data_IF_800411419438
#
_entry.id   IF_800411419438
#
_cell.length_a   1.000
_cell.length_b   1.000
_cell.length_c   1.000
_cell.angle_alpha   90.00
_cell.angle_beta   90.00
_cell.angle_gamma   90.00
#
_symmetry.space_group_name_H-M   'P 1'
#
loop_
_entity.id
_entity.type
_entity.pdbx_description
1 polymer ?
#
# COMPACT_ATOMS: atom_id res chain seq x y z
N UNK A 1 -25.66 -16.56 -28.63
CA UNK A 1 -24.35 -16.99 -28.80
C UNK A 1 -24.83 -17.24 -27.03
N UNK A 2 -24.94 -18.35 -26.22
CA UNK A 2 -25.10 -18.91 -24.98
C UNK A 2 -23.61 -18.72 -24.44
N UNK A 3 -23.52 -17.17 -23.39
CA UNK A 3 -22.41 -16.95 -22.99
C UNK A 3 -21.95 -18.18 -22.05
N UNK A 4 -20.50 -18.59 -22.48
CA UNK A 4 -20.46 -19.97 -22.40
C UNK A 4 -19.77 -20.07 -20.25
N UNK A 5 -19.42 -18.75 -19.46
CA UNK A 5 -19.08 -18.29 -18.58
C UNK A 5 -20.53 -18.92 -17.26
N UNK A 6 -21.63 -18.71 -17.94
CA UNK A 6 -22.73 -18.75 -17.09
C UNK A 6 -23.39 -20.28 -16.50
N UNK A 7 -22.47 -21.02 -17.18
CA UNK A 7 -22.59 -22.78 -16.59
C UNK A 7 -21.78 -23.11 -15.60
N UNK A 8 -22.03 -23.18 -14.45
CA UNK A 8 -21.30 -23.31 -13.00
C UNK A 8 -20.07 -24.68 -13.25
N UNK A 9 -20.76 -25.62 -14.34
CA UNK A 9 -20.05 -26.80 -14.79
C UNK A 9 -18.28 -26.19 -15.58
N UNK A 10 -18.84 -24.70 -16.70
CA UNK A 10 -17.58 -24.77 -16.87
C UNK A 10 -16.64 -24.29 -15.58
N UNK A 11 -16.91 -23.26 -14.88
CA UNK A 11 -15.74 -22.85 -13.51
C UNK A 11 -15.48 -24.37 -12.94
N UNK A 12 -16.41 -25.40 -12.48
CA UNK A 12 -16.07 -26.74 -11.73
C UNK A 12 -15.05 -27.28 -12.72
N UNK A 13 -14.75 -27.34 -13.79
CA UNK A 13 -14.07 -28.16 -14.72
C UNK A 13 -13.10 -27.58 -15.35
N UNK A 14 -13.04 -26.18 -15.61
CA UNK A 14 -11.76 -25.00 -16.18
C UNK A 14 -10.44 -25.21 -15.20
N UNK A 15 -9.54 -25.73 -16.09
CA UNK A 15 -8.07 -25.72 -15.63
C UNK A 15 -7.56 -24.39 -15.75
N UNK A 16 -6.50 -23.91 -14.90
CA UNK A 16 -6.21 -22.85 -14.42
C UNK A 16 -5.81 -22.19 -15.90
N UNK A 17 -4.95 -22.69 -17.13
CA UNK A 17 -4.79 -22.07 -18.27
C UNK A 17 -6.14 -21.94 -19.17
N UNK A 18 -7.02 -22.65 -19.10
CA UNK A 18 -8.36 -22.30 -19.51
C UNK A 18 -8.94 -21.08 -19.17
N UNK A 19 -8.70 -20.24 -17.45
CA UNK A 19 -9.11 -19.56 -17.01
C UNK A 19 -8.58 -18.14 -16.98
N UNK A 20 -7.18 -18.48 -16.98
CA UNK A 20 -6.22 -17.28 -17.88
C UNK A 20 -6.91 -16.80 -19.17
N UNK A 21 -7.15 -18.06 -20.11
CA UNK A 21 -7.50 -17.39 -21.07
C UNK A 21 -9.04 -17.04 -21.07
N UNK A 22 -10.26 -17.28 -20.47
CA UNK A 22 -11.63 -16.64 -19.86
C UNK A 22 -11.06 -15.46 -19.74
N UNK A 23 -9.59 -14.77 -18.76
CA UNK A 23 -10.01 -13.82 -17.88
C UNK A 23 -9.04 -12.78 -19.20
N UNK A 24 -8.07 -13.72 -19.75
CA UNK A 24 -7.64 -12.60 -21.10
C UNK A 24 -8.47 -12.57 -22.16
N UNK A 25 -9.68 -13.47 -22.50
CA UNK A 25 -10.72 -13.17 -23.51
C UNK A 25 -12.11 -12.61 -23.15
N UNK A 26 -12.26 -12.23 -21.87
CA UNK A 26 -13.01 -11.56 -21.33
C UNK A 26 -13.27 -10.26 -21.69
N UNK A 27 -14.07 -9.72 -23.21
CA UNK A 27 -14.03 -8.50 -24.12
C UNK A 27 -14.41 -7.39 -22.57
N UNK A 28 -13.62 -5.98 -23.05
CA UNK A 28 -13.85 -5.19 -21.89
C UNK A 28 -15.55 -4.64 -22.73
N UNK A 29 -16.84 -4.57 -21.67
CA UNK A 29 -17.93 -3.99 -21.80
C UNK A 29 -19.22 -4.73 -21.28
N UNK A 30 -19.87 -5.15 -21.77
CA UNK A 30 -21.38 -6.02 -21.03
C UNK A 30 -21.03 -7.22 -20.47
N UNK A 31 -19.64 -7.98 -21.10
CA UNK A 31 -19.91 -9.30 -21.33
C UNK A 31 -19.26 -9.24 -19.64
N UNK A 32 -18.50 -8.68 -18.90
CA UNK A 32 -17.93 -8.29 -17.51
C UNK A 32 -19.06 -7.71 -16.78
N UNK A 33 -19.65 -6.68 -16.95
CA UNK A 33 -20.75 -6.20 -16.53
C UNK A 33 -21.61 -7.55 -15.85
N UNK A 34 -21.90 -8.11 -16.95
CA UNK A 34 -22.96 -9.45 -16.75
C UNK A 34 -22.32 -10.42 -15.90
N UNK A 35 -20.95 -10.48 -15.91
CA UNK A 35 -20.58 -11.29 -14.83
C UNK A 35 -21.03 -10.92 -12.98
N UNK A 36 -20.13 -9.54 -13.07
CA UNK A 36 -20.13 -9.13 -11.98
C UNK A 36 -21.68 -8.99 -11.23
N UNK A 37 -22.83 -8.68 -12.04
CA UNK A 37 -23.48 -8.59 -11.70
C UNK A 37 -24.38 -10.03 -11.21
N UNK A 38 -24.07 -10.85 -11.87
CA UNK A 38 -23.96 -12.21 -11.46
C UNK A 38 -23.10 -13.08 -10.49
N UNK A 39 -22.13 -12.24 -10.24
CA UNK A 39 -21.41 -12.46 -8.94
C UNK A 39 -22.08 -11.39 -7.90
N UNK A 40 -22.76 -11.10 -7.45
CA UNK A 40 -23.40 -10.30 -6.44
C UNK A 40 -24.36 -10.92 -6.37
N UNK A 41 -25.04 -11.71 -7.23
CA UNK A 41 -26.24 -12.35 -6.99
C UNK A 41 -26.18 -13.72 -6.58
N UNK A 42 -25.50 -14.53 -7.39
CA UNK A 42 -24.65 -16.72 -6.82
C UNK A 42 -23.64 -16.02 -5.69
N UNK A 43 -24.21 -16.23 -4.35
CA UNK A 43 -22.54 -16.71 -3.71
C UNK A 43 -21.40 -17.57 -4.03
N UNK A 44 -22.13 -18.69 -4.26
CA UNK A 44 -21.27 -19.73 -4.56
C UNK A 44 -20.69 -19.64 -6.04
N UNK A 45 -21.03 -18.91 -6.44
CA UNK A 45 -20.53 -18.64 -8.10
C UNK A 45 -19.51 -17.69 -7.83
N UNK A 46 -19.66 -16.37 -6.90
CA UNK A 46 -18.85 -15.60 -6.40
C UNK A 46 -17.67 -16.21 -5.83
N UNK A 47 -17.73 -17.00 -4.79
CA UNK A 47 -16.42 -17.97 -3.88
C UNK A 47 -15.76 -18.55 -5.37
N UNK A 48 -16.35 -19.33 -5.45
CA UNK A 48 -15.77 -20.06 -7.08
C UNK A 48 -14.84 -18.91 -7.99
N UNK A 49 -15.43 -18.32 -8.56
CA UNK A 49 -14.53 -17.31 -9.36
C UNK A 49 -13.40 -16.39 -8.33
N UNK A 50 -13.62 -16.12 -6.69
CA UNK A 50 -12.45 -15.57 -6.07
C UNK A 50 -11.28 -16.67 -5.81
N UNK A 51 -11.79 -17.98 -5.80
CA UNK A 51 -10.42 -18.87 -5.50
C UNK A 51 -9.70 -18.74 -6.82
N UNK A 52 -10.11 -18.63 -7.92
CA UNK A 52 -9.59 -18.53 -9.26
C UNK A 52 -8.69 -17.40 -9.29
N UNK A 53 -9.17 -16.38 -8.86
CA UNK A 53 -8.59 -14.60 -9.04
C UNK A 53 -7.53 -15.02 -8.17
N UNK A 54 -7.74 -15.49 -7.02
CA UNK A 54 -6.95 -15.22 -5.99
C UNK A 54 -5.84 -16.31 -5.75
N UNK A 55 -5.89 -17.68 -6.61
CA UNK A 55 -4.75 -18.35 -6.87
C UNK A 55 -3.94 -17.78 -8.10
N UNK A 56 -4.72 -16.91 -8.68
CA UNK A 56 -4.19 -16.33 -9.95
C UNK A 56 -3.41 -15.10 -10.01
N UNK A 57 -3.75 -14.43 -8.44
CA UNK A 57 -3.42 -12.96 -7.91
C UNK A 57 -2.37 -12.25 -8.47
N UNK A 58 -0.91 -12.74 -9.25
CA UNK A 58 0.30 -12.21 -9.47
C UNK A 58 0.06 -12.13 -11.25
N UNK A 59 -1.02 -12.50 -11.49
CA UNK A 59 -0.88 -12.64 -13.06
C UNK A 59 -1.61 -11.43 -13.50
N UNK A 60 -1.19 -10.02 -14.70
CA UNK A 60 -1.70 -9.17 -15.03
C UNK A 60 -3.01 -9.46 -15.65
N UNK A 61 -3.58 -10.32 -16.12
CA UNK A 61 -4.77 -10.09 -16.50
C UNK A 61 -5.89 -10.50 -15.08
N UNK A 62 -5.40 -10.96 -14.25
CA UNK A 62 -6.27 -10.73 -12.76
C UNK A 62 -6.17 -9.35 -12.24
N UNK A 63 -5.27 -8.60 -12.49
CA UNK A 63 -4.87 -7.45 -11.98
C UNK A 63 -5.81 -6.38 -12.84
N UNK A 64 -5.78 -6.76 -14.12
CA UNK A 64 -6.94 -5.86 -15.55
C UNK A 64 -8.42 -6.49 -14.80
N UNK A 65 -8.39 -7.48 -14.66
CA UNK A 65 -9.89 -7.24 -14.50
C UNK A 65 -10.50 -7.27 -12.68
N UNK A 66 -9.94 -6.84 -12.07
CA UNK A 66 -9.99 -6.62 -10.42
C UNK A 66 -9.85 -5.04 -10.64
N UNK A 67 -9.21 -4.32 -11.67
CA UNK A 67 -9.21 -2.86 -11.70
C UNK A 67 -10.18 -2.09 -12.79
N UNK A 68 -11.11 -2.66 -13.47
CA UNK A 68 -12.16 -2.68 -14.61
C UNK A 68 -13.56 -2.01 -13.82
N UNK A 69 -13.67 -1.08 -14.40
CA UNK A 69 -14.82 -0.33 -13.59
C UNK A 69 -16.42 -0.83 -13.37
N UNK A 70 -16.20 -2.16 -14.41
CA UNK A 70 -17.77 -2.92 -14.28
C UNK A 70 -17.56 -3.56 -12.87
N UNK A 71 -16.27 -3.97 -12.23
CA UNK A 71 -16.19 -4.93 -11.05
C UNK A 71 -17.03 -3.77 -9.81
N UNK A 72 -17.60 -4.26 -8.56
CA UNK A 72 -18.33 -2.88 -8.02
C UNK A 72 -17.15 -3.02 -6.72
N UNK A 73 -17.23 -1.99 -6.09
CA UNK A 73 -16.52 -1.85 -4.91
C UNK A 73 -17.28 -2.88 -3.22
N UNK A 74 -18.18 -3.68 -3.54
CA UNK A 74 -18.90 -4.39 -2.49
C UNK A 74 -18.03 -6.03 -3.16
N UNK A 75 -18.11 -5.97 -4.73
CA UNK A 75 -17.09 -7.17 -4.46
C UNK A 75 -15.65 -7.28 -4.78
N UNK A 76 -15.39 -6.14 -4.63
CA UNK A 76 -13.72 -5.98 -4.66
C UNK A 76 -13.34 -6.30 -2.60
N UNK A 77 -14.20 -5.71 -2.31
CA UNK A 77 -14.36 -5.95 -0.47
C UNK A 77 -14.63 -7.59 -0.18
N UNK A 78 -15.38 -8.28 -1.17
CA UNK A 78 -15.59 -9.29 -0.37
C UNK A 78 -14.60 -10.21 -1.20
N UNK A 79 -13.72 -10.12 -2.30
CA UNK A 79 -12.57 -10.63 -2.96
C UNK A 79 -11.37 -10.09 -1.83
N UNK A 80 -11.22 -9.07 -1.15
CA UNK A 80 -10.33 -8.85 -0.45
C UNK A 80 -10.11 -9.70 0.94
N UNK A 81 -11.83 -10.05 1.79
CA UNK A 81 -11.72 -10.49 2.73
C UNK A 81 -12.15 -11.97 2.36
N UNK A 82 -12.32 -12.35 1.61
CA UNK A 82 -11.65 -13.83 0.94
C UNK A 82 -10.30 -14.33 0.95
N UNK A 83 -9.74 -13.71 0.21
CA UNK A 83 -7.94 -13.82 0.69
C UNK A 83 -7.81 -13.53 2.22
N UNK A 84 -8.43 -12.93 2.84
CA UNK A 84 -7.76 -12.76 4.04
C UNK A 84 -7.85 -13.78 4.96
N UNK A 85 -9.26 -14.09 4.80
CA UNK A 85 -9.74 -16.28 5.14
C UNK A 85 -8.61 -17.24 4.72
N UNK A 86 -8.18 -17.04 3.77
CA UNK A 86 -7.36 -17.44 3.30
C UNK A 86 -6.24 -17.74 3.69
N UNK A 87 -5.68 -16.72 4.07
CA UNK A 87 -4.53 -16.53 4.52
C UNK A 87 -4.62 -16.74 6.14
N UNK A 88 -5.83 -15.97 6.37
CA UNK A 88 -5.59 -15.94 7.87
C UNK A 88 -5.53 -17.82 8.43
N UNK A 89 -5.96 -18.68 7.47
CA UNK A 89 -5.78 -20.12 8.26
C UNK A 89 -4.24 -20.51 8.05
N UNK A 90 -3.28 -19.87 7.52
CA UNK A 90 -2.05 -20.36 7.57
C UNK A 90 -1.61 -19.77 9.06
N UNK A 91 -0.59 -20.47 9.78
CA UNK A 91 -0.22 -20.30 11.55
C UNK A 91 0.93 -19.08 11.33
N UNK A 92 1.42 -18.37 9.78
CA UNK A 92 2.31 -17.25 9.97
C UNK A 92 1.38 -15.69 9.68
N UNK A 93 0.31 -15.69 9.25
CA UNK A 93 -0.51 -14.63 9.16
C UNK A 93 -0.27 -13.34 9.62
N UNK A 94 0.34 -12.29 8.96
CA UNK A 94 0.67 -11.11 8.91
C UNK A 94 -0.17 -10.04 7.97
N UNK A 95 -1.25 -9.22 8.90
CA UNK A 95 -2.46 -8.07 8.54
C UNK A 95 -1.47 -7.40 7.42
N UNK A 96 -0.24 -6.72 7.81
CA UNK A 96 0.20 -6.04 7.63
C UNK A 96 0.85 -5.87 6.06
N UNK A 97 1.16 -7.08 6.42
CA UNK A 97 2.31 -8.02 4.73
C UNK A 97 0.72 -8.64 3.70
N UNK A 98 -0.66 -8.76 3.57
CA UNK A 98 -1.48 -9.09 3.49
C UNK A 98 -2.10 -7.96 3.05
N UNK A 99 -2.65 -7.18 3.59
CA UNK A 99 -2.73 -6.29 2.83
C UNK A 99 -1.78 -4.64 2.08
N UNK A 100 -0.65 -5.13 2.19
CA UNK A 100 0.40 -4.34 1.14
C UNK A 100 0.03 -5.68 -0.17
N UNK A 101 0.17 -6.78 0.42
CA UNK A 101 -0.30 -7.50 -0.97
C UNK A 101 -1.20 -7.20 -1.84
N UNK A 102 -2.68 -6.73 -1.20
CA UNK A 102 -3.54 -6.25 -1.58
C UNK A 102 -3.98 -5.08 -2.27
N UNK A 103 -3.03 -4.41 -1.70
CA UNK A 103 -2.90 -2.77 -2.62
C UNK A 103 -1.73 -2.99 -3.60
N UNK A 104 -1.08 -3.61 -3.66
CA UNK A 104 -0.09 -3.81 -5.09
C UNK A 104 -1.47 -4.64 -6.20
N UNK A 105 -2.50 -5.38 -5.86
CA UNK A 105 -3.53 -5.79 -7.35
C UNK A 105 -4.64 -4.85 -7.20
N UNK A 106 -4.46 -3.10 -6.90
CA UNK A 106 -5.47 -2.51 -7.41
C UNK A 106 -4.93 -1.22 -7.79
N UNK A 107 -5.22 -0.37 -8.57
CA UNK A 107 -4.64 1.00 -8.96
C UNK A 107 -5.35 2.18 -8.17
N UNK A 108 -4.94 3.00 -8.44
CA UNK A 108 -5.07 4.50 -7.53
C UNK A 108 -6.56 4.48 -7.43
N UNK A 109 -7.31 4.57 -8.74
CA UNK A 109 -8.82 4.82 -9.52
C UNK A 109 -9.61 3.98 -8.28
N UNK A 110 -9.37 2.43 -7.87
CA UNK A 110 -9.97 1.27 -7.88
C UNK A 110 -9.97 1.68 -6.23
N UNK A 111 -8.71 1.84 -6.07
CA UNK A 111 -8.26 1.81 -4.19
C UNK A 111 -9.69 3.23 -4.09
N UNK A 112 -9.64 4.32 -4.73
CA UNK A 112 -10.73 5.55 -4.16
C UNK A 112 -12.21 4.93 -4.36
N UNK A 113 -12.68 3.42 -5.10
CA UNK A 113 -13.43 3.35 -5.34
C UNK A 113 -13.84 2.22 -4.53
N UNK A 114 -13.36 1.70 -3.56
CA UNK A 114 -13.68 1.09 -2.55
C UNK A 114 -13.17 1.94 -1.06
N UNK A 115 -12.46 2.72 -1.18
CA UNK A 115 -12.90 3.73 0.07
C UNK A 115 -14.08 4.35 -0.02
N UNK A 116 -14.78 4.92 -1.04
CA UNK A 116 -15.66 5.66 -0.80
C UNK A 116 -17.10 4.69 -0.08
N UNK A 117 -16.72 3.61 0.07
CA UNK A 117 -17.77 2.96 0.93
C UNK A 117 -18.05 2.95 2.35
N UNK A 118 -17.12 4.00 2.83
CA UNK A 118 -17.50 5.00 3.74
C UNK A 118 -18.04 3.95 5.23
N UNK A 119 -19.16 3.56 5.63
CA UNK A 119 -19.02 2.76 6.48
C UNK A 119 -18.23 1.35 6.75
N UNK A 120 -18.11 0.47 5.53
CA UNK A 120 -17.26 -0.64 5.82
C UNK A 120 -15.91 -0.45 5.94
N UNK A 121 -15.46 1.11 5.25
CA UNK A 121 -13.81 1.29 5.78
C UNK A 121 -13.75 1.56 6.65
N UNK A 122 -14.66 2.30 7.76
CA UNK A 122 -14.32 2.66 9.18
C UNK A 122 -14.54 1.97 10.02
N UNK A 123 -14.88 0.53 9.78
CA UNK A 123 -14.51 -1.01 10.54
C UNK A 123 -12.82 -1.28 10.02
N UNK A 124 -12.33 -1.29 9.38
CA UNK A 124 -10.82 -1.85 9.17
C UNK A 124 -9.64 -0.51 8.57
N UNK A 125 -9.68 0.12 9.24
CA UNK A 125 -8.54 1.22 9.49
C UNK A 125 -6.88 0.78 8.73
N UNK A 126 -6.65 -0.44 9.26
CA UNK A 126 -5.43 -0.70 8.31
C UNK A 126 -5.99 -0.97 7.15
N UNK A 127 -6.77 -1.50 6.51
CA UNK A 127 -6.87 -1.65 5.48
C UNK A 127 -6.97 -0.29 4.50
N UNK A 128 -7.70 0.44 4.97
CA UNK A 128 -8.05 1.74 4.62
C UNK A 128 -6.74 2.91 4.26
N UNK A 129 -5.93 2.94 5.74
CA UNK A 129 -4.24 3.43 5.06
C UNK A 129 -3.71 2.78 4.13
N UNK A 130 -3.74 1.40 4.01
CA UNK A 130 -3.23 0.96 2.84
C UNK A 130 -3.50 1.26 1.44
N UNK A 131 -5.19 0.95 1.33
CA UNK A 131 -5.74 1.76 0.37
C UNK A 131 -5.20 3.53 0.21
N UNK A 132 -5.44 3.87 1.07
CA UNK A 132 -4.73 5.56 0.94
C UNK A 132 -3.42 5.43 0.40
N UNK A 133 -2.35 4.77 0.37
CA UNK A 133 -1.44 4.67 0.15
C UNK A 133 -1.22 4.91 -0.93
N UNK A 134 -2.00 4.28 -2.02
CA UNK A 134 -2.15 3.55 -3.48
C UNK A 134 -2.65 5.19 -3.68
N UNK A 135 -3.12 5.93 -3.51
CA UNK A 135 -3.51 7.42 -4.38
C UNK A 135 -2.67 7.72 -4.85
N UNK A 136 -2.61 8.16 -6.57
CA UNK A 136 -1.54 8.95 -6.93
C UNK A 136 -2.12 10.23 -6.75
N UNK A 137 -1.64 11.56 -6.90
CA UNK A 137 -2.18 12.76 -6.44
C UNK A 137 -3.35 13.35 -6.86
N UNK A 138 -4.05 13.09 -8.51
CA UNK A 138 -5.23 13.12 -8.39
C UNK A 138 -6.42 12.67 -7.86
N UNK A 139 -6.40 11.35 -7.54
CA UNK A 139 -7.02 10.83 -6.96
C UNK A 139 -7.05 11.00 -5.30
N UNK A 140 -6.00 11.73 -4.53
CA UNK A 140 -5.68 12.35 -3.49
C UNK A 140 -6.94 13.22 -3.52
N UNK A 141 -6.89 14.39 -4.36
CA UNK A 141 -7.50 15.18 -4.53
C UNK A 141 -9.32 15.05 -4.56
N UNK A 142 -9.20 14.04 -5.52
CA UNK A 142 -11.13 13.47 -5.55
C UNK A 142 -11.46 13.16 -4.01
N UNK A 143 -10.15 12.39 -3.18
CA UNK A 143 -10.58 11.72 -1.98
C UNK A 143 -11.00 13.04 -1.11
N UNK A 144 -10.32 13.88 -0.97
CA UNK A 144 -10.25 15.30 -0.22
C UNK A 144 -11.75 16.12 -0.27
N UNK A 145 -12.12 16.00 -1.81
CA UNK A 145 -13.76 16.48 -2.28
C UNK A 145 -14.49 15.72 -1.78
N UNK A 146 -14.21 14.28 -1.94
CA UNK A 146 -15.32 13.56 -0.87
C UNK A 146 -15.48 13.41 0.38
N UNK A 147 -14.06 13.84 1.50
CA UNK A 147 -14.33 14.11 2.54
C UNK A 147 -15.39 15.54 2.59
N UNK A 148 -14.97 17.11 1.91
CA UNK A 148 -15.27 18.26 2.27
C UNK A 148 -16.98 18.08 1.57
N UNK A 149 -17.19 17.18 1.08
CA UNK A 149 -18.68 16.86 0.98
C UNK A 149 -19.63 16.65 2.38
N UNK A 150 -18.67 15.97 2.57
CA UNK A 150 -19.08 15.31 3.98
C UNK A 150 -18.94 15.85 5.55
N UNK A 151 -18.21 17.33 5.14
CA UNK A 151 -17.75 18.04 5.74
C UNK A 151 -16.85 17.14 7.21
N UNK A 152 -15.83 16.46 6.81
CA UNK A 152 -15.11 15.64 7.57
C UNK A 152 -13.58 15.80 7.61
N UNK A 153 -12.96 16.29 6.95
CA UNK A 153 -11.72 16.19 6.23
C UNK A 153 -10.53 15.83 7.00
N UNK A 154 -10.28 16.79 8.17
CA UNK A 154 -9.05 16.95 8.91
C UNK A 154 -9.35 15.60 10.17
N UNK A 155 -10.25 15.33 10.51
CA UNK A 155 -11.05 14.57 11.71
C UNK A 155 -11.24 13.03 11.62
N UNK A 156 -11.66 12.93 10.58
CA UNK A 156 -11.71 11.69 9.55
C UNK A 156 -10.67 10.91 9.39
N UNK A 157 -9.33 11.79 9.18
CA UNK A 157 -8.03 11.02 8.92
C UNK A 157 -7.59 10.76 10.31
N UNK A 158 -7.68 11.88 11.44
CA UNK A 158 -6.85 11.86 12.78
C UNK A 158 -7.62 10.15 13.15
N UNK A 159 -8.93 10.01 12.63
CA UNK A 159 -10.15 9.04 13.35
C UNK A 159 -9.64 7.70 12.69
N UNK A 160 -8.83 7.82 11.14
CA UNK A 160 -7.96 6.17 11.34
C UNK A 160 -6.81 6.05 11.45
N UNK A 161 -5.69 6.95 12.24
CA UNK A 161 -4.70 6.79 13.06
C UNK A 161 -5.19 6.57 14.40
N UNK A 162 -6.43 7.22 14.77
CA UNK A 162 -6.20 7.46 16.09
C UNK A 162 -6.77 5.68 17.16
N UNK A 163 -6.65 4.86 15.77
CA UNK A 163 -7.18 3.25 16.63
C UNK A 163 -5.86 2.19 16.31
N UNK A 164 -4.46 3.06 15.32
CA UNK A 164 -3.72 2.03 15.74
C UNK A 164 -2.44 2.07 16.39
N UNK A 165 -1.71 1.81 16.75
CA UNK A 165 -0.29 1.72 17.35
C UNK A 165 0.79 2.70 16.43
N UNK A 166 1.55 3.37 17.21
CA UNK A 166 2.53 3.73 16.45
C UNK A 166 3.26 3.33 15.81
N UNK A 167 3.94 2.22 15.80
CA UNK A 167 4.78 1.57 15.55
C UNK A 167 3.97 0.83 14.34
N UNK A 168 2.63 0.56 13.98
CA UNK A 168 1.90 0.52 12.74
C UNK A 168 2.02 2.01 11.68
N UNK A 169 1.61 2.80 12.76
CA UNK A 169 1.26 4.06 11.41
C UNK A 169 2.38 4.15 10.98
N UNK A 170 3.80 4.30 11.92
CA UNK A 170 5.06 4.36 11.28
C UNK A 170 5.66 3.35 10.11
N UNK A 171 5.38 2.31 10.41
CA UNK A 171 5.38 1.62 9.46
C UNK A 171 4.95 1.97 8.05
N UNK A 172 3.81 1.41 8.22
CA UNK A 172 3.08 2.11 7.00
C UNK A 172 3.42 3.48 6.24
N UNK A 173 3.59 4.40 7.12
CA UNK A 173 4.04 5.73 6.64
C UNK A 173 5.65 5.67 5.85
N UNK A 174 6.57 4.71 6.47
CA UNK A 174 7.66 4.27 5.73
C UNK A 174 8.01 3.85 4.60
N UNK A 175 6.68 2.75 4.33
CA UNK A 175 6.47 2.18 3.61
C UNK A 175 5.57 2.79 1.73
N UNK A 176 5.03 4.00 2.74
CA UNK A 176 3.99 4.91 1.81
C UNK A 176 4.12 6.37 1.77
N UNK A 177 5.47 6.90 0.85
CA UNK A 177 6.03 8.01 0.49
C UNK A 177 4.72 9.28 0.53
N UNK A 178 3.89 8.97 -0.38
CA UNK A 178 2.96 9.48 -1.14
C UNK A 178 2.12 10.38 0.28
N UNK A 179 1.44 8.63 0.89
CA UNK A 179 0.76 9.29 2.31
C UNK A 179 1.21 9.82 3.47
N UNK A 180 2.76 9.87 3.27
CA UNK A 180 3.52 10.46 4.27
C UNK A 180 3.25 12.19 3.53
N UNK A 181 3.87 12.71 2.57
CA UNK A 181 3.70 13.74 1.98
C UNK A 181 2.28 14.50 1.98
N UNK A 182 0.95 13.79 2.17
CA UNK A 182 -0.15 14.29 2.00
C UNK A 182 -0.70 14.62 3.56
N UNK A 183 -0.27 14.02 4.33
CA UNK A 183 -0.51 13.91 6.01
C UNK A 183 0.35 15.16 6.36
N UNK A 184 1.48 15.24 5.87
CA UNK A 184 2.60 16.48 6.29
C UNK A 184 1.87 17.80 6.05
N UNK A 185 1.46 17.77 4.58
CA UNK A 185 0.45 18.94 3.80
C UNK A 185 -0.91 19.29 4.89
N UNK A 186 -1.49 18.32 4.65
CA UNK A 186 -2.67 18.64 5.54
C UNK A 186 -2.18 18.99 7.40
N UNK A 187 -1.52 18.58 8.09
CA UNK A 187 -0.71 19.17 9.24
C UNK A 187 -0.49 20.33 9.26
N UNK A 188 0.47 20.99 8.80
CA UNK A 188 1.14 22.25 7.85
C UNK A 188 -0.34 23.31 7.85
N UNK A 189 -1.39 23.44 6.35
CA UNK A 189 -2.44 23.78 6.19
C UNK A 189 -3.51 23.87 7.36
N UNK A 190 -3.77 22.96 8.39
CA UNK A 190 -4.40 22.80 9.34
C UNK A 190 -3.88 23.46 10.50
N UNK A 191 -3.17 23.91 10.69
CA UNK A 191 -2.35 24.65 11.83
C UNK A 191 -2.78 26.39 11.82
N UNK A 192 -3.41 26.55 10.38
CA UNK A 192 -4.03 28.36 9.99
C UNK A 192 -5.02 28.24 10.35
N UNK A 193 -5.90 27.33 10.59
CA UNK A 193 -7.62 26.98 10.86
C UNK A 193 -7.50 27.10 12.33
N UNK A 194 -6.94 27.03 13.42
CA UNK A 194 -7.19 27.08 14.87
C UNK A 194 -8.52 27.03 15.06
N UNK A 195 -9.84 26.58 14.73
CA UNK A 195 -10.56 26.41 15.63
C UNK A 195 -10.24 25.56 16.54
N UNK A 196 -10.62 25.76 18.33
CA UNK A 196 -10.53 24.92 19.94
C UNK A 196 -10.79 23.76 19.35
N UNK A 197 -9.08 22.46 18.86
CA UNK A 197 -9.39 21.66 19.03
C UNK A 197 -9.11 21.01 20.53
N UNK A 198 -10.11 20.78 21.04
CA UNK A 198 -9.48 20.18 22.85
C UNK A 198 -10.25 18.58 23.14
N UNK A 199 -9.53 18.21 23.97
CA UNK A 199 -9.43 17.02 24.34
C UNK A 199 -8.46 15.93 23.82
N UNK A 200 -9.44 14.56 23.01
CA UNK A 200 -8.50 13.66 22.63
C UNK A 200 -8.16 13.75 21.16
N UNK A 201 -9.10 14.46 20.09
CA UNK A 201 -7.94 15.37 18.50
C UNK A 201 -7.25 15.68 18.97
N UNK A 202 -6.65 16.82 20.05
CA UNK A 202 -5.26 17.39 20.26
C UNK A 202 -4.35 15.92 20.69
N UNK A 203 -4.62 15.42 20.94
CA UNK A 203 -3.63 14.12 21.88
C UNK A 203 -3.58 13.60 19.97
N UNK A 204 -4.74 12.84 19.62
CA UNK A 204 -4.08 12.53 18.12
C UNK A 204 -3.45 12.78 17.52
N UNK A 205 -3.88 14.48 17.42
CA UNK A 205 -3.14 15.16 16.50
C UNK A 205 -1.55 14.87 16.65
N UNK A 206 -1.39 15.79 17.74
CA UNK A 206 0.13 15.52 18.18
C UNK A 206 1.09 14.32 18.36
N UNK A 207 0.25 13.08 18.70
CA UNK A 207 0.44 11.77 18.21
C UNK A 207 0.86 11.91 16.93
N UNK A 208 0.24 12.20 15.93
CA UNK A 208 0.40 12.04 14.68
C UNK A 208 1.96 12.65 14.10
N UNK A 209 1.66 13.80 14.74
CA UNK A 209 2.47 15.16 14.41
C UNK A 209 4.01 14.79 15.10
N UNK A 210 4.03 13.88 15.76
CA UNK A 210 5.81 13.54 16.19
C UNK A 210 6.32 12.09 15.48
N UNK A 211 4.93 11.41 15.21
CA UNK A 211 5.22 10.22 14.30
C UNK A 211 6.15 11.05 13.20
N UNK A 212 5.21 12.13 12.13
CA UNK A 212 5.51 12.59 11.09
C UNK A 212 6.90 13.32 11.00
N UNK A 213 7.23 13.60 12.58
CA UNK A 213 8.55 14.20 12.88
C UNK A 213 9.61 13.43 12.77
N UNK A 214 9.58 12.08 13.28
CA UNK A 214 10.03 11.18 13.59
C UNK A 214 10.76 10.45 12.00
N UNK A 215 10.10 10.36 11.36
CA UNK A 215 9.85 9.65 9.48
C UNK A 215 11.02 11.51 8.51
N UNK A 216 10.21 13.06 9.42
CA UNK A 216 11.03 13.79 8.21
C UNK A 216 12.65 13.58 8.29
N UNK A 217 13.25 13.10 9.85
CA UNK A 217 14.55 13.23 9.46
C UNK A 217 15.52 11.95 8.18
N UNK A 218 14.25 11.11 8.17
CA UNK A 218 14.72 10.35 6.79
C UNK A 218 14.45 11.25 5.51
N UNK A 219 13.66 12.51 5.42
CA UNK A 219 13.13 13.11 4.46
C UNK A 219 14.63 13.79 3.87
N UNK A 220 15.09 14.38 4.91
CA UNK A 220 16.15 15.59 5.16
C UNK A 220 17.55 15.01 4.64
N UNK A 221 17.29 13.35 4.96
CA UNK A 221 18.62 12.61 4.84
C UNK A 221 18.55 12.25 3.64
N UNK A 222 17.53 12.15 2.63
CA UNK A 222 17.14 11.57 1.36
C UNK A 222 17.87 13.21 -0.03
N UNK A 223 17.71 14.25 1.31
CA UNK A 223 17.71 15.73 0.21
C UNK A 223 18.94 15.38 0.12
N UNK A 224 19.91 15.52 1.28
CA UNK A 224 21.17 15.66 1.55
C UNK A 224 21.89 14.88 0.74
N UNK A 225 21.36 13.98 0.56
CA UNK A 225 22.14 12.72 -0.09
C UNK A 225 21.84 13.06 -1.57
N UNK A 226 21.04 13.99 -2.06
CA UNK A 226 20.41 14.18 -3.39
C UNK A 226 21.36 15.51 -3.75
N UNK A 227 21.83 16.35 -2.24
CA UNK A 227 22.94 17.48 -2.77
C UNK A 227 24.18 17.19 -3.24
N UNK A 228 24.86 16.10 -2.33
CA UNK A 228 25.86 15.46 -2.60
C UNK A 228 26.34 14.68 -3.40
N UNK A 229 25.36 13.82 -4.31
CA UNK A 229 25.15 12.59 -5.45
C UNK A 229 24.05 12.63 -6.14
N UNK A 230 24.74 12.62 -7.68
CA UNK A 230 23.67 12.37 -8.62
C UNK A 230 22.96 11.24 -9.04
N UNK A 231 22.11 11.14 -8.60
CA UNK A 231 21.87 10.49 -7.96
C UNK A 231 20.67 9.08 -9.32
N UNK A 232 20.65 10.25 -10.30
CA UNK A 232 19.82 10.25 -11.85
C UNK A 232 20.92 9.12 -12.55
N UNK A 233 22.10 9.80 -11.98
CA UNK A 233 23.53 9.28 -12.77
C UNK A 233 24.22 8.14 -12.08
N UNK A 234 23.81 7.72 -10.96
CA UNK A 234 24.19 6.44 -10.22
C UNK A 234 23.36 5.54 -10.39
N UNK A 235 22.31 5.87 -11.05
CA UNK A 235 20.92 4.45 -11.08
C UNK A 235 21.12 4.03 -12.16
N UNK A 236 22.25 4.30 -13.26
CA UNK A 236 22.49 4.03 -14.49
C UNK A 236 23.47 3.61 -14.53
N UNK A 237 24.45 3.35 -13.36
CA UNK A 237 25.73 2.76 -13.24
C UNK A 237 25.42 1.59 -12.63
N UNK A 238 26.57 -0.03 -12.82
CA UNK A 238 26.30 -1.06 -12.13
C UNK A 238 27.25 -0.83 -10.82
N UNK A 239 26.64 -1.44 -9.91
CA UNK A 239 26.80 -1.52 -7.99
C UNK A 239 28.19 -0.69 -8.27
N UNK A 240 29.01 -1.84 -8.96
CA UNK A 240 30.42 -1.37 -8.69
C UNK A 240 31.00 -0.23 -9.38
N UNK A 241 30.36 0.44 -10.75
CA UNK A 241 30.43 1.64 -11.00
C UNK A 241 29.89 2.62 -10.02
N UNK A 242 28.76 2.46 -8.90
CA UNK A 242 28.63 3.78 -7.98
C UNK A 242 29.56 4.14 -7.14
N UNK A 243 29.22 5.61 -6.42
CA UNK A 243 30.18 5.82 -5.32
C UNK A 243 29.63 5.00 -4.29
N UNK A 244 30.53 4.12 -3.61
CA UNK A 244 30.39 3.37 -2.12
C UNK A 244 30.42 4.61 -1.10
N UNK A 245 30.98 5.55 -1.21
CA UNK A 245 30.89 6.78 0.31
C UNK A 245 29.32 6.52 0.16
N UNK A 246 28.43 6.69 -0.53
CA UNK A 246 26.82 6.93 -0.49
C UNK A 246 26.22 6.10 0.21
N UNK A 247 26.63 4.72 0.10
CA UNK A 247 26.22 3.24 0.70
C UNK A 247 26.90 3.46 2.49
N UNK A 248 28.02 4.44 2.48
CA UNK A 248 28.78 4.41 3.97
C UNK A 248 27.84 5.34 4.41
N UNK A 249 27.49 6.47 4.06
CA UNK A 249 26.72 7.42 4.67
C UNK A 249 25.49 6.60 4.87
N UNK A 250 24.69 5.97 3.89
CA UNK A 250 23.23 5.17 4.55
C UNK A 250 23.62 4.38 5.66
N UNK A 251 24.59 3.37 5.74
CA UNK A 251 25.03 2.56 6.69
C UNK A 251 25.28 3.56 7.70
N UNK A 252 26.19 4.48 7.82
CA UNK A 252 26.15 5.71 9.74
C UNK A 252 25.08 5.65 10.11
N UNK A 253 24.18 6.20 9.06
CA UNK A 253 22.71 6.73 9.37
C UNK A 253 21.69 5.28 10.28
N UNK A 254 21.90 4.45 9.67
CA UNK A 254 20.96 3.20 10.17
C UNK A 254 21.51 2.27 11.39
N UNK A 255 22.71 2.84 11.69
CA UNK A 255 23.56 2.62 12.33
C UNK A 255 22.55 2.81 14.26
N UNK A 256 22.67 4.24 13.63
CA UNK A 256 21.78 5.26 15.19
C UNK A 256 20.22 4.78 15.16
N UNK A 257 19.86 3.71 14.77
CA UNK A 257 18.58 3.36 14.72
C UNK A 257 18.35 1.68 15.50
N UNK A 258 17.25 1.45 16.09
CA UNK A 258 16.95 -0.14 16.53
C UNK A 258 17.02 -0.91 15.43
N UNK A 259 17.76 -2.41 15.32
CA UNK A 259 17.33 -2.96 14.27
C UNK A 259 16.30 -3.43 13.27
N UNK A 260 15.03 -3.43 14.29
CA UNK A 260 13.55 -3.46 14.11
C UNK A 260 13.27 -2.66 12.94
N UNK A 261 13.52 -1.32 12.58
CA UNK A 261 13.49 -0.18 12.01
C UNK A 261 14.02 -0.25 10.85
N UNK A 262 15.14 -0.77 10.52
CA UNK A 262 16.10 -0.46 9.79
C UNK A 262 15.46 -0.86 8.16
N UNK A 263 14.45 -1.57 7.91
CA UNK A 263 14.16 -2.63 6.84
C UNK A 263 13.28 -1.26 6.57
N UNK A 264 12.27 -1.11 6.93
CA UNK A 264 11.01 -0.23 6.55
C UNK A 264 11.95 1.42 6.55
N UNK A 265 12.77 1.62 7.05
CA UNK A 265 14.11 3.02 6.41
C UNK A 265 14.08 3.05 5.30
N UNK A 266 14.93 1.54 4.85
CA UNK A 266 15.60 1.44 3.56
C UNK A 266 14.49 1.28 2.66
N UNK A 267 13.53 0.78 2.73
CA UNK A 267 12.34 0.98 1.78
C UNK A 267 11.79 2.67 1.93
N UNK A 268 11.79 3.34 2.87
CA UNK A 268 11.47 4.55 2.29
C UNK A 268 12.75 5.35 1.83
N UNK A 269 13.92 5.27 1.96
CA UNK A 269 15.14 5.99 1.23
C UNK A 269 14.99 5.04 -0.07
N UNK A 270 15.10 4.08 -0.61
CA UNK A 270 14.68 3.56 -2.09
C UNK A 270 13.19 4.49 -2.53
N UNK A 271 12.34 4.10 -1.96
CA UNK A 271 11.12 5.18 -2.54
C UNK A 271 11.31 6.94 -2.71
N UNK A 272 12.31 7.10 -2.28
CA UNK A 272 12.68 8.56 -2.28
C UNK A 272 13.26 8.73 -2.96
N UNK A 273 14.25 7.63 -3.71
CA UNK A 273 14.82 8.38 -4.77
C UNK A 273 16.36 7.84 -4.44
N UNK A 274 16.68 7.03 -3.58
CA UNK A 274 18.47 6.82 -2.82
C UNK A 274 18.24 5.56 -3.87
N UNK A 275 19.55 5.39 -4.71
CA UNK A 275 20.04 4.28 -5.47
C UNK A 275 20.01 3.09 -4.58
N UNK A 276 19.52 2.42 -4.31
CA UNK A 276 19.40 0.77 -3.58
C UNK A 276 19.10 -0.36 -4.19
N UNK A 277 20.14 -0.83 -4.95
CA UNK A 277 19.67 -1.96 -4.86
C UNK A 277 19.83 -3.30 -4.05
N UNK A 278 18.95 -4.73 -4.33
CA UNK A 278 18.84 -5.59 -3.70
C UNK A 278 19.90 -6.04 -3.11
N UNK A 279 21.18 -6.10 -3.74
CA UNK A 279 22.61 -6.36 -3.29
C UNK A 279 23.12 -5.42 -2.31
N UNK A 280 23.10 -4.25 -2.58
CA UNK A 280 23.49 -3.13 -1.78
C UNK A 280 22.73 -3.39 -0.45
N UNK A 281 21.38 -3.15 -0.70
CA UNK A 281 20.51 -3.69 0.64
C UNK A 281 20.91 -4.67 1.80
N UNK A 282 21.36 -5.99 0.97
CA UNK A 282 21.71 -6.84 1.60
C UNK A 282 23.01 -7.02 2.15
N UNK A 283 24.01 -6.11 1.13
CA UNK A 283 25.34 -5.74 1.51
C UNK A 283 25.54 -4.85 3.18
N UNK A 284 23.98 -3.69 2.82
CA UNK A 284 23.80 -3.02 4.26
C UNK A 284 23.18 -3.89 5.29
N UNK A 285 22.48 -4.34 5.37
CA UNK A 285 21.75 -5.37 6.57
C UNK A 285 22.94 -6.60 6.85
N UNK A 286 23.69 -7.39 5.78
CA UNK A 286 24.87 -7.97 6.62
C UNK A 286 26.33 -6.70 7.29
N UNK A 287 26.22 -6.07 7.22
CA UNK A 287 27.16 -5.10 7.65
C UNK A 287 26.83 -4.72 8.95
N UNK A 288 25.87 -4.11 9.42
CA UNK A 288 24.67 -3.68 10.58
C UNK A 288 24.52 -5.11 11.37
N UNK A 289 24.14 -5.91 10.87
CA UNK A 289 24.19 -7.03 11.83
C UNK A 289 25.31 -7.51 12.66
N UNK A 290 27.00 -7.29 11.48
CA UNK A 290 27.56 -7.57 12.07
C UNK A 290 28.29 -6.78 12.79
N UNK A 291 27.82 -5.29 12.68
CA UNK A 291 28.24 -4.23 13.70
C UNK A 291 27.76 -4.70 15.44
N UNK A 292 26.33 -4.58 15.16
CA UNK A 292 25.48 -4.92 16.22
C UNK A 292 26.39 -5.86 17.08
N UNK A 293 26.90 -7.33 16.41
CA UNK A 293 27.76 -8.39 17.45
C UNK A 293 28.93 -8.26 17.59
N UNK A 294 29.67 -7.18 17.22
CA UNK A 294 31.04 -7.03 17.05
C UNK A 294 31.44 -5.97 16.86
N UNK A 295 30.83 -4.91 16.78
CA UNK A 295 31.08 -3.69 16.94
C UNK A 295 32.12 -2.94 15.68
N UNK A 296 31.74 -3.51 14.74
CA UNK A 296 32.83 -3.67 12.75
C UNK A 296 31.28 -3.84 12.17
N UNK A 297 31.42 -3.37 10.53
CA UNK A 297 30.93 -3.26 9.68
C UNK A 297 31.18 -4.50 8.85
N UNK A 298 32.49 -4.93 9.17
CA UNK A 298 33.49 -6.49 8.16
C UNK A 298 34.36 -6.57 9.16
#
# INVERSE_FOLDING_TARGET
>A
MIMRWKASQFWKNASPNELLSFFLTIDKGEDLRSLAEHMLVDSEFCDLVFEYLWLLRSEDATKKFLNDESITPELLMRFIYFGYGKQFLLETFDSNSYFLQIRDLFNSAQSLRILSLGEEMDRDPTLKIHLLSNLDPQTWEAYFDLLEEKNMTMQTLLGIFANLRENEIRKILLNSHTLYYYLRMMMVSGKQNTEVTEGKEMENRNRLESILDSIHIWETFCLHLKDQYDLKQQSVLTPKERDSKRLSLVLKELTKIPSTDRQDVLVYLRGNGVVLDLWEETTVISALSNFDRVGKYF
#
